data_IF_034601882047
#
_entry.id   IF_034601882047
#
_cell.length_a   1.000
_cell.length_b   1.000
_cell.length_c   1.000
_cell.angle_alpha   90.00
_cell.angle_beta   90.00
_cell.angle_gamma   90.00
#
_symmetry.space_group_name_H-M   'P 1'
#
loop_
_entity.id
_entity.type
_entity.pdbx_description
1 polymer ?
#
# COMPACT_ATOMS: atom_id res chain seq x y z
N UNK A 1 14.34 17.38 -18.70
CA UNK A 1 13.41 16.27 -19.21
C UNK A 1 12.26 17.16 -19.91
N UNK A 2 12.07 16.94 -21.42
CA UNK A 2 11.07 17.49 -21.77
C UNK A 2 9.45 16.37 -21.12
N UNK A 3 8.48 16.67 -20.75
CA UNK A 3 7.64 16.18 -20.30
C UNK A 3 6.39 15.80 -21.77
N UNK A 4 5.68 14.75 -21.89
CA UNK A 4 4.62 14.98 -22.98
C UNK A 4 3.34 15.86 -22.91
N UNK A 5 2.92 15.92 -23.98
CA UNK A 5 1.72 16.85 -23.87
C UNK A 5 0.60 16.84 -22.82
N UNK A 6 0.07 16.07 -22.83
CA UNK A 6 -0.97 15.22 -21.91
C UNK A 6 -0.27 15.76 -20.20
N UNK A 7 0.48 15.32 -20.00
CA UNK A 7 1.59 16.11 -18.79
C UNK A 7 1.56 17.68 -18.40
N UNK A 8 1.81 18.40 -19.79
CA UNK A 8 2.01 19.79 -19.79
C UNK A 8 0.08 20.15 -19.64
N UNK A 9 -0.81 19.72 -20.18
CA UNK A 9 -2.06 20.31 -19.99
C UNK A 9 -2.45 19.62 -18.74
N UNK A 10 -2.72 18.86 -17.85
CA UNK A 10 -2.53 18.50 -16.71
C UNK A 10 -2.05 19.43 -15.58
N UNK A 11 -0.47 19.81 -15.88
CA UNK A 11 0.13 20.16 -14.94
C UNK A 11 -0.42 21.84 -15.15
N UNK A 12 -0.99 22.30 -16.21
CA UNK A 12 -1.87 23.91 -15.80
C UNK A 12 -2.96 23.62 -14.99
N UNK A 13 -3.94 22.56 -14.89
CA UNK A 13 -4.80 22.16 -13.69
C UNK A 13 -4.23 22.75 -12.37
N UNK A 14 -3.07 22.48 -12.10
CA UNK A 14 -2.57 22.01 -10.75
C UNK A 14 -1.72 24.11 -10.40
N UNK A 15 -2.07 24.25 -9.14
CA UNK A 15 -0.86 25.73 -8.48
C UNK A 15 -0.33 24.71 -7.45
N UNK A 16 1.33 24.83 -8.14
CA UNK A 16 2.23 24.48 -7.14
C UNK A 16 2.42 25.10 -6.00
N UNK A 17 2.05 26.25 -6.22
CA UNK A 17 2.47 27.26 -4.96
C UNK A 17 1.16 27.21 -3.86
N UNK A 18 0.20 26.74 -3.87
CA UNK A 18 -0.72 26.38 -3.04
C UNK A 18 -0.48 25.05 -2.70
N UNK A 19 -1.18 24.97 -1.51
CA UNK A 19 -1.31 23.61 -0.66
C UNK A 19 -3.06 23.31 -0.53
N UNK A 20 -3.60 22.43 -1.21
CA UNK A 20 -4.74 22.58 -1.12
C UNK A 20 -5.13 21.46 -0.20
N UNK A 21 -6.78 22.14 0.28
CA UNK A 21 -7.74 21.30 1.56
C UNK A 21 -7.66 19.66 0.76
N UNK A 22 -7.70 18.77 1.45
CA UNK A 22 -8.04 17.17 1.00
C UNK A 22 -8.87 16.62 0.16
N UNK A 23 -10.10 17.53 0.15
CA UNK A 23 -11.20 17.27 -0.61
C UNK A 23 -11.33 18.04 -2.31
N UNK A 24 -10.39 19.34 -1.84
CA UNK A 24 -9.88 19.93 -3.08
C UNK A 24 -9.11 19.15 -4.07
N UNK A 25 -7.92 18.82 -3.42
CA UNK A 25 -6.68 18.19 -3.54
C UNK A 25 -7.00 16.85 -4.43
N UNK A 26 -8.17 16.05 -4.15
CA UNK A 26 -8.71 14.61 -5.05
C UNK A 26 -9.24 15.56 -5.82
N UNK A 27 -10.28 15.83 -5.90
CA UNK A 27 -11.22 16.64 -7.25
C UNK A 27 -9.73 17.23 -8.39
N UNK A 28 -8.59 17.72 -7.66
CA UNK A 28 -7.96 18.30 -8.80
C UNK A 28 -7.20 17.13 -8.95
N UNK A 29 -7.00 16.14 -7.99
CA UNK A 29 -6.14 14.96 -9.12
C UNK A 29 -6.86 14.38 -10.09
N UNK A 30 -8.13 14.03 -9.66
CA UNK A 30 -8.99 13.20 -10.23
C UNK A 30 -9.08 14.35 -12.11
N UNK A 31 -9.47 15.40 -12.00
CA UNK A 31 -9.45 16.00 -13.46
C UNK A 31 -7.60 16.21 -13.86
N UNK A 32 -6.76 15.67 -13.59
CA UNK A 32 -5.40 15.43 -13.72
C UNK A 32 -5.53 13.98 -14.40
N UNK A 33 -6.29 13.23 -14.70
CA UNK A 33 -6.05 11.50 -14.79
C UNK A 33 -6.82 11.67 -15.84
N UNK A 34 -5.44 11.55 -17.18
CA UNK A 34 -6.02 11.51 -18.59
C UNK A 34 -5.27 10.40 -19.64
N UNK A 35 -5.01 9.30 -18.82
CA UNK A 35 -4.58 8.07 -19.63
C UNK A 35 -6.11 7.26 -19.90
N UNK A 36 -6.03 6.31 -20.87
CA UNK A 36 -6.33 5.63 -21.28
C UNK A 36 -6.98 4.09 -20.38
N UNK A 37 -6.49 4.35 -19.18
CA UNK A 37 -6.69 3.22 -18.42
C UNK A 37 -7.15 4.31 -16.97
N UNK A 38 -7.90 2.80 -16.18
CA UNK A 38 -8.43 3.54 -14.86
C UNK A 38 -6.92 3.89 -13.91
N UNK A 39 -6.78 4.82 -13.74
CA UNK A 39 -5.30 5.10 -12.91
C UNK A 39 -5.27 5.03 -11.53
N UNK A 40 -4.35 4.84 -10.86
CA UNK A 40 -4.66 4.80 -9.25
C UNK A 40 -4.09 6.43 -9.13
N UNK A 41 -5.50 6.70 -7.62
CA UNK A 41 -4.76 7.68 -7.26
C UNK A 41 -3.69 7.33 -5.83
N UNK A 42 -2.54 7.89 -5.82
CA UNK A 42 -1.43 7.56 -4.63
C UNK A 42 -1.37 8.94 -4.21
N UNK A 43 -1.42 8.34 -2.34
CA UNK A 43 -0.42 9.39 -1.72
C UNK A 43 0.90 9.47 -1.30
N UNK A 44 1.05 10.16 -1.37
CA UNK A 44 3.23 10.47 -1.22
C UNK A 44 3.28 11.38 0.09
N UNK A 45 3.89 10.68 1.17
CA UNK A 45 3.64 11.51 2.63
C UNK A 45 4.95 11.37 2.98
N UNK A 46 5.87 12.20 2.83
CA UNK A 46 6.92 13.03 3.52
C UNK A 46 6.99 13.05 4.76
N UNK A 47 7.75 12.25 5.62
CA UNK A 47 8.08 12.67 7.35
C UNK A 47 8.90 13.34 7.68
N UNK A 48 9.15 13.46 9.05
CA UNK A 48 10.52 14.04 9.90
C UNK A 48 11.07 12.82 10.29
N UNK A 49 11.53 11.36 9.56
CA UNK A 49 11.63 10.57 10.27
C UNK A 49 12.19 9.85 9.61
N UNK A 50 13.63 9.36 10.64
CA UNK A 50 14.74 8.95 9.74
C UNK A 50 14.91 7.64 9.42
N UNK A 51 14.71 7.23 8.59
CA UNK A 51 14.46 5.93 8.37
C UNK A 51 15.85 4.58 8.26
N UNK A 52 16.58 5.17 8.21
CA UNK A 52 18.26 4.41 8.69
C UNK A 52 18.28 4.07 9.88
N UNK A 53 17.03 4.99 11.06
CA UNK A 53 17.22 4.41 12.31
C UNK A 53 16.42 3.63 12.54
N UNK A 54 16.31 2.12 13.16
CA UNK A 54 15.34 1.31 13.83
C UNK A 54 14.07 1.99 14.25
N UNK A 55 14.49 2.68 15.23
CA UNK A 55 13.48 2.86 16.22
C UNK A 55 12.65 4.05 15.38
N UNK A 56 13.22 4.72 14.32
CA UNK A 56 12.16 5.93 13.41
C UNK A 56 11.55 5.14 12.56
N UNK A 57 11.62 3.85 11.94
CA UNK A 57 10.95 2.96 11.03
C UNK A 57 9.61 2.96 11.00
N UNK A 58 8.72 3.88 10.01
CA UNK A 58 7.24 3.85 10.22
C UNK A 58 6.90 2.43 8.88
N UNK A 59 6.09 1.49 9.66
CA UNK A 59 5.90 0.18 9.19
C UNK A 59 4.42 -0.01 9.44
N UNK A 60 3.61 -0.19 9.00
CA UNK A 60 1.86 -0.67 9.48
C UNK A 60 0.91 -0.88 8.10
N UNK A 61 0.20 -1.86 8.51
CA UNK A 61 -0.94 -1.66 7.62
C UNK A 61 -2.16 -1.13 8.14
N UNK A 62 -2.98 -0.62 6.91
CA UNK A 62 -4.55 -0.23 7.01
C UNK A 62 -5.76 -0.86 6.12
N UNK A 63 -6.65 -0.99 6.55
CA UNK A 63 -7.76 -1.50 5.64
C UNK A 63 -8.68 -0.01 5.40
N UNK A 64 -8.76 -0.16 3.61
CA UNK A 64 -9.33 1.05 3.06
C UNK A 64 -10.88 0.53 2.94
N UNK A 65 -11.64 1.78 3.71
CA UNK A 65 -12.65 1.42 3.85
C UNK A 65 -13.63 1.52 2.52
N UNK A 66 -13.27 1.54 1.11
CA UNK A 66 -13.45 1.51 0.14
C UNK A 66 -12.80 0.49 -0.92
N UNK A 67 -11.59 -0.37 -0.16
CA UNK A 67 -10.62 -0.81 -0.55
C UNK A 67 -10.00 0.08 -1.64
N UNK A 68 -9.27 -0.73 -2.38
CA UNK A 68 -8.08 -0.05 -3.57
C UNK A 68 -8.37 0.03 -4.78
N UNK A 69 -10.01 -0.93 -5.69
CA UNK A 69 -10.29 -1.03 -6.56
C UNK A 69 -9.50 -1.79 -7.23
N UNK A 70 -8.67 -2.89 -6.99
CA UNK A 70 -7.50 -4.03 -7.49
C UNK A 70 -8.57 -5.04 -6.98
N UNK A 71 -8.32 -5.94 -7.81
CA UNK A 71 -8.89 -7.56 -7.19
C UNK A 71 -7.60 -8.31 -7.01
N UNK A 72 -7.11 -8.72 -5.41
CA UNK A 72 -5.44 -8.76 -5.10
C UNK A 72 -5.63 -10.35 -4.96
N UNK A 73 -4.59 -11.00 -5.80
CA UNK A 73 -4.65 -12.74 -5.34
C UNK A 73 -4.10 -13.06 -4.54
N UNK A 74 -4.68 -13.86 -3.08
CA UNK A 74 -3.41 -13.80 -2.24
C UNK A 74 -3.23 -15.37 -2.17
N UNK A 75 -2.34 -15.90 -2.11
CA UNK A 75 -1.07 -16.95 -1.79
C UNK A 75 -1.05 -17.31 0.26
N UNK A 76 -1.63 -18.47 0.29
CA UNK A 76 -1.29 -18.51 1.40
C UNK A 76 -0.38 -20.16 1.48
N UNK A 77 0.53 -19.63 2.91
CA UNK A 77 1.31 -21.23 3.14
C UNK A 77 1.11 -21.11 4.63
N UNK A 78 0.37 -22.39 4.87
CA UNK A 78 -0.22 -22.81 5.86
C UNK A 78 -0.06 -24.62 5.65
N UNK A 79 -0.26 -25.26 6.94
CA UNK A 79 -0.05 -26.78 7.10
C UNK A 79 -1.57 -27.67 7.92
N UNK A 80 -1.98 -28.46 7.42
CA UNK A 80 -3.45 -28.82 7.96
C UNK A 80 -4.15 -28.14 7.72
N UNK A 81 -5.69 -28.53 9.03
CA UNK A 81 -6.42 -27.71 8.65
C UNK A 81 -6.39 -26.44 8.41
N UNK A 82 -5.30 -25.58 8.80
CA UNK A 82 -5.15 -23.74 7.96
C UNK A 82 -5.38 -24.07 6.81
N UNK A 83 -5.53 -24.71 5.86
CA UNK A 83 -5.21 -25.05 4.66
C UNK A 83 -6.95 -25.05 4.02
N UNK A 84 -7.55 -26.15 4.51
CA UNK A 84 -9.06 -25.94 4.54
C UNK A 84 -9.45 -24.32 5.38
N UNK A 85 -9.02 -23.90 6.17
CA UNK A 85 -9.62 -22.98 6.56
C UNK A 85 -9.06 -21.18 5.35
N UNK A 86 -7.80 -21.61 5.09
CA UNK A 86 -7.56 -20.26 3.78
C UNK A 86 -8.27 -20.65 2.56
N UNK A 87 -8.66 -21.38 2.51
CA UNK A 87 -9.51 -22.59 1.21
C UNK A 87 -10.54 -21.81 1.28
N UNK A 88 -11.70 -21.92 2.21
CA UNK A 88 -12.83 -21.48 2.98
C UNK A 88 -12.84 -20.34 2.70
N UNK A 89 -11.96 -19.20 3.07
CA UNK A 89 -11.78 -17.62 3.38
C UNK A 89 -11.88 -17.38 2.10
N UNK A 90 -10.79 -17.99 1.17
CA UNK A 90 -11.72 -17.76 -0.45
C UNK A 90 -9.76 -17.13 -1.08
N UNK A 91 -8.68 -17.69 -0.13
CA UNK A 91 -7.69 -17.71 -1.28
C UNK A 91 -7.49 -18.10 -2.59
N UNK A 92 -6.80 -17.42 -3.51
CA UNK A 92 -6.81 -18.14 -4.63
C UNK A 92 -5.72 -19.58 -4.91
N UNK A 93 -4.52 -18.99 -4.16
CA UNK A 93 -3.51 -20.02 -3.88
C UNK A 93 -3.31 -20.27 -2.68
N UNK A 94 -3.17 -22.01 -2.25
CA UNK A 94 -3.10 -22.53 -0.66
C UNK A 94 -2.44 -23.77 -0.80
N UNK A 95 -1.53 -23.79 0.23
CA UNK A 95 -0.12 -24.63 -0.17
C UNK A 95 0.72 -24.45 1.36
N UNK A 96 1.96 -25.97 0.86
CA UNK A 96 2.96 -25.76 2.09
C UNK A 96 4.14 -26.05 1.19
N UNK A 97 5.20 -27.14 1.64
CA UNK A 97 6.50 -26.70 1.02
C UNK A 97 6.31 -26.87 -0.29
N UNK A 98 5.19 -27.69 -0.73
CA UNK A 98 5.41 -28.27 -2.09
C UNK A 98 5.19 -26.56 -3.18
N UNK A 99 4.99 -25.96 -2.48
CA UNK A 99 5.00 -24.29 -3.12
C UNK A 99 6.55 -23.78 -3.88
N UNK A 100 7.21 -24.20 -2.53
CA UNK A 100 8.89 -23.65 -2.46
C UNK A 100 9.68 -23.78 -4.45
N UNK A 101 9.62 -25.18 -4.44
CA UNK A 101 10.04 -25.29 -5.62
C UNK A 101 9.64 -24.36 -6.81
N UNK A 102 8.43 -24.60 -7.09
CA UNK A 102 7.81 -23.67 -8.15
C UNK A 102 7.48 -22.20 -8.12
N UNK A 103 7.97 -21.92 -6.70
CA UNK A 103 8.51 -19.97 -6.66
C UNK A 103 9.51 -19.80 -6.83
N UNK A 104 10.54 -20.53 -6.72
CA UNK A 104 12.15 -20.72 -6.81
C UNK A 104 12.54 -20.94 -7.65
N UNK A 105 12.04 -21.83 -8.70
CA UNK A 105 12.47 -22.76 -9.84
C UNK A 105 11.81 -22.38 -11.21
N UNK A 106 10.94 -22.36 -11.24
CA UNK A 106 9.91 -21.93 -11.97
C UNK A 106 9.41 -20.05 -12.51
N UNK A 107 9.97 -19.96 -11.24
CA UNK A 107 9.17 -18.52 -11.42
C UNK A 107 8.26 -18.07 -11.36
N UNK A 108 6.99 -18.35 -10.61
CA UNK A 108 5.83 -18.46 -10.88
C UNK A 108 5.58 -17.59 -9.52
N UNK A 109 5.07 -16.22 -10.15
CA UNK A 109 4.15 -14.69 -9.06
C UNK A 109 2.73 -14.65 -9.11
N UNK A 110 2.04 -15.83 -9.70
CA UNK A 110 0.86 -15.03 -10.26
C UNK A 110 -0.39 -14.19 -8.93
N UNK A 111 0.61 -14.21 -7.68
CA UNK A 111 -0.18 -13.56 -6.77
C UNK A 111 0.32 -11.97 -6.46
N UNK A 112 -0.67 -11.39 -5.89
CA UNK A 112 -0.21 -10.09 -5.58
C UNK A 112 0.40 -10.24 -3.86
N UNK A 113 -0.25 -10.75 -2.85
CA UNK A 113 0.04 -10.99 -1.24
C UNK A 113 0.02 -12.19 -0.88
N UNK A 114 1.07 -12.49 -0.04
CA UNK A 114 1.72 -13.61 0.60
C UNK A 114 1.26 -13.71 2.16
N UNK A 115 0.71 -14.63 2.88
CA UNK A 115 0.00 -14.67 3.89
C UNK A 115 0.85 -15.98 4.80
N UNK A 116 1.50 -16.16 5.88
CA UNK A 116 1.80 -17.44 6.13
C UNK A 116 1.59 -17.86 7.72
N UNK A 117 1.60 -18.68 8.07
CA UNK A 117 1.25 -18.82 9.47
C UNK A 117 2.79 -19.38 10.09
N UNK A 118 2.90 -18.43 11.12
CA UNK A 118 4.04 -18.75 11.85
C UNK A 118 5.05 -19.75 11.88
N UNK A 119 4.64 -20.90 11.78
CA UNK A 119 4.97 -22.35 11.69
C UNK A 119 6.17 -22.27 10.06
N UNK A 120 5.06 -22.05 9.29
CA UNK A 120 5.67 -22.08 8.05
C UNK A 120 6.79 -20.98 7.67
N UNK A 121 6.99 -19.72 8.48
CA UNK A 121 7.99 -18.85 8.31
C UNK A 121 9.64 -18.83 8.24
N UNK A 122 9.56 -20.29 8.94
CA UNK A 122 10.73 -20.78 8.52
C UNK A 122 11.15 -21.66 7.63
N UNK A 123 9.93 -22.03 6.79
CA UNK A 123 10.36 -22.76 5.05
C UNK A 123 10.38 -21.31 3.80
N UNK A 124 9.05 -20.38 4.38
CA UNK A 124 8.72 -19.38 3.40
C UNK A 124 10.25 -18.11 3.81
N UNK A 125 11.29 -18.47 4.52
CA UNK A 125 12.41 -17.44 4.92
C UNK A 125 13.18 -18.18 3.71
N UNK A 126 13.19 -19.05 3.26
CA UNK A 126 14.38 -19.80 2.17
C UNK A 126 14.20 -18.86 1.14
N UNK A 127 12.77 -18.92 0.94
CA UNK A 127 12.12 -17.52 -0.49
C UNK A 127 12.20 -16.28 -0.34
N UNK A 128 13.20 -15.71 0.98
CA UNK A 128 13.36 -14.27 1.20
C UNK A 128 14.40 -13.75 -0.07
N UNK A 129 15.11 -14.63 -0.31
CA UNK A 129 16.32 -13.94 -1.74
C UNK A 129 15.41 -13.61 -3.05
N UNK A 130 14.05 -14.15 -2.83
CA UNK A 130 12.76 -13.95 -4.05
C UNK A 130 11.67 -13.22 -3.90
N UNK A 131 11.32 -13.29 -2.78
CA UNK A 131 10.51 -12.20 -2.42
C UNK A 131 10.26 -11.15 -1.82
N UNK A 132 11.59 -11.09 -0.93
CA UNK A 132 12.06 -10.12 -0.73
C UNK A 132 12.18 -8.61 -1.27
N UNK A 133 13.21 -8.76 -2.42
CA UNK A 133 12.99 -7.68 -3.90
C UNK A 133 12.00 -7.03 -4.35
N UNK A 134 10.74 -8.05 -4.14
CA UNK A 134 9.47 -7.70 -4.71
C UNK A 134 8.44 -7.40 -4.06
N UNK A 135 9.27 -7.08 -2.58
CA UNK A 135 7.83 -6.43 -1.68
C UNK A 135 6.72 -8.08 -1.35
N UNK A 136 7.14 -9.11 -1.47
CA UNK A 136 5.91 -9.84 -1.27
C UNK A 136 6.33 -10.91 0.10
N UNK A 137 7.25 -10.68 0.71
CA UNK A 137 7.82 -11.35 1.64
C UNK A 137 6.74 -11.55 3.20
N UNK A 138 6.19 -12.18 3.81
CA UNK A 138 5.02 -12.01 4.72
C UNK A 138 5.65 -11.50 5.88
N UNK A 139 5.54 -10.32 6.60
CA UNK A 139 5.49 -9.67 7.92
C UNK A 139 4.13 -9.97 9.28
N UNK A 140 4.50 -9.88 10.20
CA UNK A 140 4.01 -9.68 11.18
C UNK A 140 3.55 -8.24 11.47
N UNK A 141 4.46 -7.18 11.22
CA UNK A 141 4.24 -5.58 11.08
C UNK A 141 3.03 -5.74 10.32
N UNK A 142 2.82 -6.11 9.12
CA UNK A 142 1.72 -5.97 8.34
C UNK A 142 0.70 -7.03 8.24
N UNK A 143 0.76 -8.10 9.54
CA UNK A 143 0.00 -8.74 9.89
C UNK A 143 -0.46 -9.98 8.34
N UNK A 144 0.58 -9.89 7.94
CA UNK A 144 0.56 -10.93 6.88
C UNK A 144 1.47 -12.48 7.41
N UNK A 145 1.73 -12.38 8.74
CA UNK A 145 2.31 -13.71 9.36
C UNK A 145 1.50 -13.47 10.88
N UNK A 146 0.35 -14.81 10.41
CA UNK A 146 -0.85 -14.84 11.95
C UNK A 146 -1.33 -16.40 11.54
N UNK A 147 -1.23 -16.64 12.88
CA UNK A 147 -2.58 -17.97 13.19
C UNK A 147 -4.14 -17.81 12.61
N UNK A 148 -4.54 -16.46 12.64
CA UNK A 148 -5.62 -16.26 12.18
C UNK A 148 -5.88 -16.09 10.78
N UNK A 149 -5.58 -16.80 9.69
CA UNK A 149 -5.77 -16.99 8.08
C UNK A 149 -6.89 -16.29 7.80
N UNK A 150 -8.09 -16.58 8.57
CA UNK A 150 -9.29 -16.05 7.61
C UNK A 150 -9.62 -14.98 7.64
N UNK A 151 -9.50 -14.60 8.98
CA UNK A 151 -9.28 -13.03 8.90
C UNK A 151 -7.92 -12.33 8.28
N UNK A 152 -7.02 -12.73 8.42
CA UNK A 152 -6.28 -11.70 7.57
C UNK A 152 -6.56 -11.66 5.76
N UNK A 153 -7.12 -13.20 5.15
CA UNK A 153 -7.66 -13.16 3.78
C UNK A 153 -8.61 -12.31 3.26
N UNK A 154 -9.69 -11.91 4.44
CA UNK A 154 -10.53 -11.62 4.43
C UNK A 154 -10.22 -9.78 4.19
N UNK A 155 -9.74 -9.50 5.54
CA UNK A 155 -8.72 -8.15 5.17
C UNK A 155 -8.26 -7.57 4.21
N UNK A 156 -7.09 -8.45 3.81
CA UNK A 156 -6.88 -8.55 2.30
C UNK A 156 -7.42 -7.72 1.09
N UNK A 157 -8.91 -9.33 1.00
CA UNK A 157 -10.01 -8.37 -0.22
C UNK A 157 -10.62 -7.50 0.13
N UNK A 158 -10.59 -7.27 1.72
CA UNK A 158 -11.56 -5.95 1.65
C UNK A 158 -10.76 -5.05 1.62
N UNK A 159 -9.16 -4.64 0.81
CA UNK A 159 -8.55 -3.95 0.80
C UNK A 159 -7.37 -3.35 1.56
N UNK A 160 -7.24 -4.08 2.41
CA UNK A 160 -5.94 -4.06 3.16
C UNK A 160 -4.81 -3.76 2.50
N UNK A 161 -3.80 -2.19 2.69
CA UNK A 161 -2.69 -1.89 2.00
C UNK A 161 -1.60 -2.24 3.38
N UNK A 162 -0.49 -2.14 2.87
CA UNK A 162 0.73 -2.28 3.80
C UNK A 162 1.42 -0.76 3.28
N UNK A 163 1.61 -0.29 4.20
CA UNK A 163 2.54 1.03 3.88
C UNK A 163 4.00 0.99 5.02
N UNK A 164 5.47 1.61 4.47
CA UNK A 164 6.61 1.56 4.49
C UNK A 164 6.89 3.07 4.52
N UNK A 165 7.68 3.17 5.09
CA UNK A 165 8.99 4.34 5.27
C UNK A 165 10.05 3.66 3.87
N UNK A 166 10.28 4.62 2.67
CA UNK A 166 11.63 4.56 2.11
C UNK A 166 12.89 5.21 2.27
N UNK A 167 13.63 4.30 2.21
CA UNK A 167 15.38 5.20 2.13
C UNK A 167 15.01 7.27 1.81
N UNK A 168 14.17 7.37 1.32
CA UNK A 168 13.55 8.91 1.26
C UNK A 168 13.18 9.86 2.03
N UNK A 169 12.57 9.24 2.96
CA UNK A 169 11.74 9.24 4.11
C UNK A 169 10.26 9.70 3.61
N UNK A 170 9.63 9.22 2.46
CA UNK A 170 8.28 8.70 1.90
C UNK A 170 7.62 7.70 2.55
N UNK A 171 6.22 7.71 2.93
CA UNK A 171 5.57 6.54 2.61
C UNK A 171 5.09 7.08 1.18
N UNK A 172 4.70 5.76 0.38
CA UNK A 172 3.72 5.95 -1.06
C UNK A 172 2.93 4.81 -0.83
N UNK A 173 1.28 5.24 -1.01
CA UNK A 173 0.68 4.27 -0.48
C UNK A 173 -0.80 4.72 -2.10
N UNK A 174 -1.48 3.38 -2.29
CA UNK A 174 -2.29 3.57 -3.26
C UNK A 174 -3.58 4.36 -2.50
N UNK A 175 -4.38 4.71 -2.27
CA UNK A 175 -5.74 5.76 -1.97
C UNK A 175 -6.88 4.52 -3.02
N UNK A 176 -6.85 5.04 -3.89
CA UNK A 176 -7.89 4.10 -4.95
C UNK A 176 -7.84 4.39 -6.05
N UNK A 177 -8.61 4.14 -7.00
CA UNK A 177 -8.86 4.15 -8.64
C UNK A 177 -9.48 5.96 -8.80
N UNK A 178 -8.98 6.10 -10.09
CA UNK A 178 -9.53 7.90 -10.55
C UNK A 178 -10.68 7.37 -10.41
N UNK A 179 -11.65 6.31 -10.97
CA UNK A 179 -13.19 5.93 -11.18
C UNK A 179 -14.04 5.72 -9.73
N UNK A 180 -13.20 5.63 -8.81
CA UNK A 180 -14.10 6.14 -7.30
C UNK A 180 -14.41 7.18 -7.61
N UNK A 181 -15.71 7.89 -6.48
CA UNK A 181 -16.44 9.15 -6.03
C UNK A 181 -15.12 9.93 -5.53
N UNK A 182 -15.17 10.93 -5.04
CA UNK A 182 -14.31 11.74 -4.73
C UNK A 182 -14.90 11.40 -3.40
N UNK A 183 -15.71 11.42 -2.10
CA UNK A 183 -15.92 10.65 -1.14
C UNK A 183 -15.64 9.59 -1.21
N UNK A 184 -15.33 8.18 -1.88
CA UNK A 184 -14.82 7.29 -1.61
C UNK A 184 -13.12 7.78 -1.07
N UNK A 185 -12.77 8.25 -2.55
CA UNK A 185 -11.17 8.42 -2.13
C UNK A 185 -10.84 9.24 -1.10
N UNK A 186 -11.71 10.69 -0.63
CA UNK A 186 -11.73 11.17 1.00
C UNK A 186 -11.63 10.46 2.03
N UNK A 187 -12.75 9.12 2.40
CA UNK A 187 -12.59 8.28 3.31
C UNK A 187 -11.45 7.25 3.62
N UNK A 188 -11.22 6.96 2.16
CA UNK A 188 -9.36 5.86 1.98
C UNK A 188 -8.67 6.99 2.36
N UNK A 189 -8.13 7.91 2.04
CA UNK A 189 -6.85 9.25 2.34
C UNK A 189 -7.19 9.51 3.86
N UNK A 190 -8.80 9.78 4.27
CA UNK A 190 -8.42 9.95 5.99
C UNK A 190 -8.24 8.87 7.00
N UNK A 191 -8.96 7.92 6.37
CA UNK A 191 -8.27 6.52 7.33
C UNK A 191 -6.87 6.48 6.70
N UNK A 192 -6.10 5.99 6.01
CA UNK A 192 -4.70 6.04 5.99
C UNK A 192 -3.92 7.35 6.75
N UNK A 193 -4.41 8.54 6.47
CA UNK A 193 -4.09 9.73 7.66
C UNK A 193 -3.92 9.35 8.84
N UNK A 194 -4.98 8.92 9.17
CA UNK A 194 -5.04 8.37 10.90
C UNK A 194 -4.33 7.39 11.15
N UNK A 195 -3.65 6.36 10.40
CA UNK A 195 -3.48 5.26 10.63
C UNK A 195 -1.92 5.51 10.43
N UNK A 196 -1.39 6.50 9.56
CA UNK A 196 -0.31 7.07 9.87
C UNK A 196 0.59 8.08 10.95
N UNK A 197 -0.43 8.61 11.03
CA UNK A 197 -0.27 9.61 12.44
C UNK A 197 -0.44 8.63 13.35
N UNK A 198 -1.53 7.94 14.03
CA UNK A 198 -1.08 6.60 15.33
C UNK A 198 0.22 5.97 15.47
N UNK A 199 1.24 5.75 14.25
CA UNK A 199 1.92 5.18 14.20
C UNK A 199 3.65 6.14 13.72
N UNK A 200 2.90 7.18 14.57
CA UNK A 200 4.18 8.22 14.49
C UNK A 200 5.33 7.80 15.95
N UNK A 201 6.24 7.31 15.39
CA UNK A 201 7.76 6.72 16.60
C UNK A 201 7.91 7.86 17.71
N UNK A 202 7.63 7.91 18.83
CA UNK A 202 7.90 8.52 20.34
C UNK A 202 9.64 8.91 19.84
N UNK A 203 10.44 8.94 19.10
CA UNK A 203 11.64 8.95 18.83
C UNK A 203 11.81 10.08 17.94
N UNK A 204 10.94 10.48 16.97
CA UNK A 204 10.42 11.68 16.30
C UNK A 204 10.26 13.14 16.91
N UNK A 205 11.43 13.64 17.12
CA UNK A 205 11.44 15.01 17.61
C UNK A 205 10.79 16.38 16.42
N UNK A 206 10.33 17.11 16.67
CA UNK A 206 9.55 18.03 15.81
C UNK A 206 8.38 17.52 14.58
N UNK A 207 8.37 18.13 13.92
CA UNK A 207 7.66 17.84 12.96
C UNK A 207 7.20 16.16 12.15
N UNK A 208 6.61 15.74 12.24
CA UNK A 208 5.81 14.21 11.79
C UNK A 208 5.58 14.71 10.52
N UNK A 209 4.50 15.33 9.49
CA UNK A 209 4.55 15.17 8.17
C UNK A 209 5.01 16.85 7.71
N UNK A 210 5.87 16.62 6.95
CA UNK A 210 6.50 17.69 6.24
C UNK A 210 6.13 17.93 5.02
N UNK A 211 5.06 16.73 4.30
CA UNK A 211 4.52 17.23 3.03
C UNK A 211 3.86 15.76 2.62
N UNK A 212 2.45 15.92 2.20
CA UNK A 212 1.90 15.61 1.66
C UNK A 212 1.11 15.89 -0.32
N UNK A 213 1.36 14.70 -0.87
CA UNK A 213 0.94 15.05 -2.16
C UNK A 213 -0.05 14.20 -2.39
N UNK A 214 -0.71 13.95 -3.66
CA UNK A 214 -1.51 13.21 -3.84
C UNK A 214 -1.41 13.45 -5.47
N UNK A 215 -1.46 12.08 -6.19
CA UNK A 215 -0.95 12.11 -7.85
C UNK A 215 -2.09 10.85 -8.65
N UNK A 216 -2.40 11.14 -9.51
CA UNK A 216 -2.65 9.60 -10.56
C UNK A 216 -1.30 9.00 -11.02
N UNK A 217 -1.28 8.20 -11.49
CA UNK A 217 -0.50 7.35 -12.15
C UNK A 217 0.74 7.94 -12.82
N UNK A 218 -0.17 8.94 -13.87
CA UNK A 218 0.91 9.60 -15.31
C UNK A 218 0.29 11.03 -14.71
N UNK A 219 -0.54 11.73 -14.21
CA UNK A 219 -0.74 13.07 -13.55
C UNK A 219 0.60 13.94 -12.68
N UNK A 220 0.24 15.14 -12.38
CA UNK A 220 1.26 15.82 -11.73
C UNK A 220 0.77 15.67 -10.05
N UNK A 221 1.80 16.18 -9.33
CA UNK A 221 1.71 16.06 -7.76
C UNK A 221 0.45 17.56 -7.55
N UNK A 222 -0.38 17.04 -6.85
CA UNK A 222 -0.62 18.03 -5.84
C UNK A 222 -0.95 18.18 -4.69
N UNK A 223 -0.38 18.93 -3.81
CA UNK A 223 0.06 19.59 -2.99
C UNK A 223 -1.22 19.13 -2.04
N UNK A 224 -1.19 18.87 -0.98
CA UNK A 224 -2.60 18.52 0.52
C UNK A 224 -1.72 19.42 1.79
N UNK A 225 -2.81 20.19 2.07
CA UNK A 225 -2.62 20.98 3.04
C UNK A 225 -2.40 19.97 4.52
N UNK A 226 -1.16 20.05 5.09
CA UNK A 226 -1.13 19.17 6.28
C UNK A 226 -1.61 20.06 7.37
N UNK A 227 -2.37 20.94 7.63
CA UNK A 227 -2.84 21.76 8.83
C UNK A 227 -3.45 20.99 9.97
N UNK A 228 -4.21 20.10 9.42
CA UNK A 228 -5.79 19.04 9.69
C UNK A 228 -5.14 18.11 10.33
N UNK A 229 -3.76 17.53 10.42
CA UNK A 229 -3.19 16.22 10.70
C UNK A 229 -1.87 16.42 12.01
#
# INVERSE_FOLDING_TARGET
MKHGKKYTEAAKLVDRSVAYEPAEAISVVKKTASAKFDETVEAHIRTGCDGRHADQQVRGAVVLPNGTGKTVKVLVFAKGAKLDEAQAAGADFVGGEELIPRIQNDGWFDFDVVVATPDMMGVVGRLGKVLGPKGLMPNPKAGTVTMDVTKAVNDIKAGKIEYRLDKSHIIHVPVGKASFTEEQLQENFDALMAAVMKAKPSAVKGQYLKSVTLACTMGPGVKVSTVKF
#
